data_IF_191176305432
#
_entry.id   IF_191176305432
#
_cell.length_a   1.000
_cell.length_b   1.000
_cell.length_c   1.000
_cell.angle_alpha   90.00
_cell.angle_beta   90.00
_cell.angle_gamma   90.00
#
_symmetry.space_group_name_H-M   'P 1'
#
loop_
_entity.id
_entity.type
_entity.pdbx_description
1 polymer ?
#
# COMPACT_ATOMS: atom_id res chain seq x y z
N UNK A 1 0.20 -27.65 22.94
CA UNK A 1 -0.16 -26.31 21.99
C UNK A 1 0.96 -25.27 22.47
N UNK A 2 1.60 -24.72 20.97
CA UNK A 2 2.95 -24.17 21.10
C UNK A 2 2.02 -22.52 21.43
N UNK A 3 2.27 -22.00 22.04
CA UNK A 3 1.94 -20.57 23.02
C UNK A 3 2.34 -20.18 21.94
N UNK A 4 1.66 -19.25 21.22
CA UNK A 4 2.19 -18.08 19.69
C UNK A 4 2.29 -16.89 20.95
N UNK A 5 4.03 -16.34 20.50
CA UNK A 5 4.20 -15.09 21.25
C UNK A 5 4.71 -14.01 20.42
N UNK A 6 4.13 -12.72 20.77
CA UNK A 6 4.51 -11.88 19.66
C UNK A 6 5.52 -10.70 20.34
N UNK A 7 6.09 -9.82 20.22
CA UNK A 7 6.84 -9.10 20.81
C UNK A 7 6.21 -8.64 21.67
N UNK A 8 6.62 -7.62 23.13
CA UNK A 8 5.63 -7.24 23.63
C UNK A 8 5.16 -5.66 23.42
N UNK A 9 6.29 -5.21 22.56
CA UNK A 9 6.06 -4.08 21.64
C UNK A 9 5.73 -3.76 20.14
N UNK A 10 4.98 -5.45 19.92
CA UNK A 10 4.64 -5.61 18.30
C UNK A 10 3.43 -4.62 18.29
N UNK A 11 3.58 -3.66 16.90
CA UNK A 11 3.08 -3.01 16.40
C UNK A 11 1.61 -3.31 15.61
N UNK A 12 0.61 -3.60 17.03
CA UNK A 12 -0.95 -3.91 16.30
C UNK A 12 -1.34 -2.38 16.07
N UNK A 13 -2.57 -2.47 15.01
CA UNK A 13 -2.89 -1.08 14.59
C UNK A 13 -3.78 -1.42 13.00
N UNK A 14 -3.78 -0.34 12.15
CA UNK A 14 -4.63 -0.72 10.97
C UNK A 14 -4.04 0.73 10.42
N UNK A 15 -4.36 0.17 9.01
CA UNK A 15 -4.15 0.79 7.66
C UNK A 15 -5.65 1.49 6.80
N UNK A 16 -4.82 2.69 6.54
CA UNK A 16 -5.52 2.88 5.27
C UNK A 16 -5.03 4.31 4.60
N UNK A 17 -5.21 4.58 3.34
CA UNK A 17 -4.53 5.73 2.91
C UNK A 17 -5.40 7.09 2.39
N UNK A 18 -4.75 8.71 2.54
CA UNK A 18 -5.72 9.59 2.76
C UNK A 18 -6.92 9.43 1.44
N UNK A 19 -6.46 9.23 0.15
CA UNK A 19 -7.71 9.34 -0.95
C UNK A 19 -8.76 8.45 -0.84
N UNK A 20 -8.37 7.56 -0.07
CA UNK A 20 -9.39 6.20 0.37
C UNK A 20 -10.35 6.78 1.64
N UNK A 21 -10.43 7.14 2.40
CA UNK A 21 -10.66 7.61 3.43
C UNK A 21 -11.17 9.65 3.77
N UNK A 22 -10.34 9.88 3.42
CA UNK A 22 -10.65 11.33 4.43
C UNK A 22 -11.75 12.17 3.85
N UNK A 23 -11.88 12.28 1.77
CA UNK A 23 -12.64 13.16 1.35
C UNK A 23 -12.01 14.57 1.79
N UNK A 24 -12.81 15.20 1.49
CA UNK A 24 -12.47 17.19 1.70
C UNK A 24 -11.52 16.98 0.64
N UNK A 25 -12.18 17.20 -0.70
CA UNK A 25 -10.60 16.92 -1.57
C UNK A 25 -10.20 17.88 -2.31
N UNK A 26 -11.04 19.07 -2.03
CA UNK A 26 -11.06 20.37 -2.31
C UNK A 26 -11.54 21.59 -1.27
N UNK A 27 -11.04 21.04 0.01
CA UNK A 27 -11.62 21.67 1.46
C UNK A 27 -10.08 22.21 1.45
N UNK A 28 -9.78 23.48 2.18
CA UNK A 28 -8.43 24.21 3.02
C UNK A 28 -7.31 24.07 1.74
N UNK A 29 -7.39 24.55 0.62
CA UNK A 29 -6.61 24.54 -0.57
C UNK A 29 -6.12 23.25 -0.76
N UNK A 30 -6.59 22.05 -0.35
CA UNK A 30 -5.84 20.53 -1.69
C UNK A 30 -6.17 20.74 -2.82
N UNK A 31 -5.43 20.37 -3.52
CA UNK A 31 -5.45 20.42 -4.81
C UNK A 31 -5.65 18.85 -5.70
N UNK A 32 -5.98 19.11 -6.94
CA UNK A 32 -6.81 17.87 -7.40
C UNK A 32 -5.52 16.68 -7.92
N UNK A 33 -5.59 15.93 -7.03
CA UNK A 33 -4.67 14.58 -7.12
C UNK A 33 -4.78 13.24 -8.00
N UNK A 34 -4.05 12.75 -8.79
CA UNK A 34 -4.61 11.92 -10.03
C UNK A 34 -5.66 11.13 -9.65
N UNK A 35 -6.03 10.52 -7.97
CA UNK A 35 -7.34 10.02 -8.24
C UNK A 35 -8.77 10.50 -7.89
N UNK A 36 -8.16 11.79 -8.13
CA UNK A 36 -9.43 12.80 -8.11
C UNK A 36 -10.04 12.79 -9.49
N UNK A 37 -10.00 12.63 -10.36
CA UNK A 37 -9.89 12.43 -11.81
C UNK A 37 -10.14 10.77 -12.47
N UNK A 38 -10.09 10.45 -11.15
CA UNK A 38 -10.50 8.97 -11.45
C UNK A 38 -11.69 8.41 -10.88
N UNK A 39 -12.84 7.97 -12.17
CA UNK A 39 -13.94 7.54 -11.61
C UNK A 39 -14.64 6.11 -10.94
N UNK A 40 -15.29 5.79 -10.53
CA UNK A 40 -15.96 4.71 -10.04
C UNK A 40 -16.17 3.90 -10.82
N UNK A 41 -15.44 2.67 -11.14
CA UNK A 41 -15.56 0.86 -11.86
C UNK A 41 -16.95 0.25 -11.03
N UNK A 42 -16.82 -0.89 -11.55
CA UNK A 42 -17.74 -2.13 -10.70
C UNK A 42 -16.29 -3.49 -10.72
N UNK A 43 -17.05 -4.56 -10.10
CA UNK A 43 -16.11 -6.16 -10.87
C UNK A 43 -16.32 -5.83 -12.11
N UNK A 44 -15.20 -6.05 -13.21
CA UNK A 44 -15.29 -6.54 -14.76
C UNK A 44 -15.12 -4.74 -15.01
N UNK A 45 -15.33 -3.88 -14.65
CA UNK A 45 -15.71 -2.47 -15.13
C UNK A 45 -14.70 -1.74 -14.97
N UNK A 46 -13.60 -1.16 -15.62
CA UNK A 46 -12.23 -0.63 -15.09
C UNK A 46 -12.90 1.05 -14.48
N UNK A 47 -12.01 1.29 -13.54
CA UNK A 47 -12.43 2.53 -13.14
C UNK A 47 -11.96 3.58 -14.59
N UNK A 48 -12.64 4.73 -14.66
CA UNK A 48 -12.03 5.31 -16.00
C UNK A 48 -10.89 6.85 -15.88
N UNK A 49 -10.30 7.08 -16.35
CA UNK A 49 -9.61 8.54 -15.93
C UNK A 49 -9.87 9.20 -16.91
N UNK A 50 -10.30 10.51 -16.48
CA UNK A 50 -10.81 11.69 -16.92
C UNK A 50 -9.44 12.68 -16.89
N UNK A 51 -9.76 13.42 -18.00
CA UNK A 51 -9.06 14.63 -18.29
C UNK A 51 -8.74 15.71 -17.11
N UNK A 52 -10.24 15.99 -16.77
CA UNK A 52 -10.39 16.86 -15.46
C UNK A 52 -11.38 16.12 -14.88
N UNK A 53 -11.71 16.87 -13.74
CA UNK A 53 -12.64 16.95 -12.45
C UNK A 53 -14.25 17.23 -13.64
N UNK A 54 -14.90 16.22 -13.87
CA UNK A 54 -16.23 16.17 -15.15
C UNK A 54 -17.53 16.44 -13.95
N UNK A 55 -18.36 17.29 -14.05
CA UNK A 55 -19.34 17.33 -13.60
C UNK A 55 -21.15 16.35 -13.53
N UNK A 56 -20.51 15.28 -14.81
CA UNK A 56 -21.58 14.46 -15.03
C UNK A 56 -20.67 13.06 -14.47
N UNK A 57 -19.76 13.01 -13.83
CA UNK A 57 -18.82 11.82 -13.19
C UNK A 57 -19.26 11.58 -12.01
N UNK A 58 -19.07 10.52 -11.46
CA UNK A 58 -19.05 10.48 -10.26
C UNK A 58 -17.47 9.56 -9.30
N UNK A 59 -17.11 10.72 -8.70
CA UNK A 59 -15.56 10.47 -8.32
C UNK A 59 -15.77 9.52 -6.77
N UNK A 60 -15.41 8.68 -6.28
CA UNK A 60 -16.23 8.19 -4.87
C UNK A 60 -14.65 9.03 -3.82
N UNK A 61 -13.41 9.36 -4.27
CA UNK A 61 -12.63 9.69 -3.46
C UNK A 61 -13.13 11.11 -3.00
N UNK A 62 -13.67 11.86 -3.76
CA UNK A 62 -14.13 12.99 -4.00
C UNK A 62 -14.65 13.12 -1.82
N UNK A 63 -15.61 12.34 -1.25
CA UNK A 63 -16.21 12.55 -0.29
C UNK A 63 -15.97 11.57 0.39
N UNK A 64 -15.73 10.01 -0.22
CA UNK A 64 -15.25 8.70 0.48
C UNK A 64 -15.92 8.59 1.81
N UNK A 65 -15.13 8.48 2.96
CA UNK A 65 -15.97 8.47 4.36
C UNK A 65 -16.27 9.62 4.66
N UNK A 66 -15.32 10.48 4.40
CA UNK A 66 -15.12 12.02 5.04
C UNK A 66 -14.94 11.75 6.19
N UNK A 67 -13.50 11.06 6.61
CA UNK A 67 -12.47 11.03 7.27
C UNK A 67 -11.92 12.41 8.36
N UNK A 68 -11.79 13.18 7.03
CA UNK A 68 -11.66 14.17 7.27
C UNK A 68 -12.64 15.07 8.07
N UNK A 69 -13.46 14.96 8.47
CA UNK A 69 -14.63 15.74 8.99
C UNK A 69 -14.95 14.74 9.86
N UNK A 70 -14.15 13.18 10.49
CA UNK A 70 -14.76 12.75 11.29
C UNK A 70 -13.19 11.76 11.88
N UNK A 71 -12.45 12.05 11.49
CA UNK A 71 -10.66 11.72 12.27
C UNK A 71 -10.96 11.49 13.78
N UNK A 72 -11.37 12.41 14.60
CA UNK A 72 -11.61 12.43 16.05
C UNK A 72 -12.52 11.38 16.83
N UNK A 73 -13.36 11.13 16.15
CA UNK A 73 -14.70 10.04 16.69
C UNK A 73 -13.94 8.69 15.86
N UNK A 74 -12.93 8.79 14.65
CA UNK A 74 -13.37 7.39 14.16
C UNK A 74 -11.37 6.97 14.95
N UNK A 75 -10.45 7.60 15.30
CA UNK A 75 -9.56 7.54 16.66
C UNK A 75 -10.13 7.15 17.31
N UNK A 76 -10.72 7.46 18.24
CA UNK A 76 -11.45 6.74 19.13
C UNK A 76 -12.02 5.32 19.25
N UNK A 77 -12.43 5.14 18.01
CA UNK A 77 -12.78 3.64 17.98
C UNK A 77 -11.63 3.17 17.65
N UNK A 78 -10.87 3.40 16.74
CA UNK A 78 -8.94 2.33 16.88
C UNK A 78 -8.49 2.43 18.29
N UNK A 79 -9.04 3.39 19.19
CA UNK A 79 -8.21 3.39 21.01
C UNK A 79 -8.82 2.05 21.36
N UNK A 80 -10.40 2.40 21.58
CA UNK A 80 -11.19 1.28 22.19
C UNK A 80 -10.98 -0.22 21.11
N UNK A 81 -10.39 -0.12 19.98
CA UNK A 81 -9.83 -1.67 20.19
C UNK A 81 -8.48 -1.70 20.50
N UNK A 82 -7.98 -0.58 20.84
CA UNK A 82 -6.57 -0.56 21.84
C UNK A 82 -5.11 -0.69 20.54
N UNK A 83 -5.24 -0.23 19.43
CA UNK A 83 -4.54 0.16 18.39
C UNK A 83 -3.46 0.56 19.59
N UNK A 84 -1.88 -0.05 18.74
CA UNK A 84 -0.65 0.42 19.16
C UNK A 84 -0.10 1.39 18.15
N UNK A 85 -0.24 1.36 16.75
CA UNK A 85 -0.28 2.16 15.56
C UNK A 85 -1.41 2.47 14.52
N UNK A 86 -1.40 3.55 13.81
CA UNK A 86 -2.44 3.68 12.66
C UNK A 86 -1.17 4.02 11.65
N UNK A 87 -1.83 3.59 10.51
CA UNK A 87 -1.30 3.63 9.34
C UNK A 87 -1.62 4.37 8.30
N UNK A 88 -1.58 5.29 7.70
CA UNK A 88 -1.91 6.10 6.87
C UNK A 88 -1.21 6.99 5.78
N UNK A 89 -1.60 7.80 4.85
CA UNK A 89 -0.49 8.60 4.17
C UNK A 89 -0.71 10.15 4.41
N UNK A 90 0.06 10.64 4.33
CA UNK A 90 -0.16 12.41 4.06
C UNK A 90 -0.67 12.84 2.71
N UNK A 91 -1.42 12.98 2.34
CA UNK A 91 -2.05 13.61 0.91
C UNK A 91 -0.77 14.84 0.18
N UNK A 92 -0.30 14.45 -0.48
CA UNK A 92 0.61 15.02 -1.21
C UNK A 92 -0.15 16.61 -1.62
N UNK A 93 -0.79 16.47 -2.04
CA UNK A 93 -1.89 17.52 -2.75
C UNK A 93 -2.04 18.46 -1.10
N UNK A 94 -2.60 17.47 -0.30
CA UNK A 94 -2.70 18.80 1.06
C UNK A 94 -1.47 19.85 1.19
N UNK A 95 -0.48 19.16 0.73
CA UNK A 95 1.06 20.20 1.49
C UNK A 95 1.20 20.91 0.05
N UNK A 96 1.67 20.24 -0.90
CA UNK A 96 1.58 20.62 -2.35
C UNK A 96 0.37 21.05 -3.18
N UNK A 97 -0.16 21.55 -3.52
CA UNK A 97 -1.82 21.28 -4.16
C UNK A 97 -1.36 20.81 -5.66
N UNK A 98 -0.21 21.53 -6.02
CA UNK A 98 0.35 21.20 -7.51
C UNK A 98 1.72 20.54 -7.49
N UNK A 99 1.79 20.94 -6.62
CA UNK A 99 3.11 19.90 -6.49
C UNK A 99 4.47 20.72 -6.64
N UNK A 100 4.69 21.84 -7.58
CA UNK A 100 5.52 23.28 -7.85
C UNK A 100 5.70 24.14 -6.86
N UNK A 101 4.46 24.29 -5.51
CA UNK A 101 5.01 25.51 -4.82
C UNK A 101 6.04 25.57 -4.64
N UNK A 102 6.15 27.34 -3.89
CA UNK A 102 7.73 27.22 -3.29
C UNK A 102 7.28 27.27 -1.97
N UNK A 103 6.44 26.87 -1.35
CA UNK A 103 5.81 27.07 0.34
C UNK A 103 4.60 26.10 0.19
N UNK A 104 4.71 25.49 1.31
CA UNK A 104 3.63 24.29 1.27
C UNK A 104 2.15 25.02 1.84
N UNK A 105 1.05 24.26 1.84
CA UNK A 105 -0.18 24.89 2.09
C UNK A 105 -0.12 24.26 3.82
N UNK A 106 0.24 25.56 4.60
CA UNK A 106 -0.07 25.57 5.94
C UNK A 106 -1.48 24.80 6.43
N UNK A 107 -2.41 25.08 5.93
CA UNK A 107 -4.09 24.34 6.45
C UNK A 107 -3.67 22.67 6.03
N UNK A 108 -3.00 22.02 5.21
CA UNK A 108 -3.09 20.92 4.83
C UNK A 108 -1.72 20.43 6.03
N UNK A 109 -0.75 21.22 6.42
CA UNK A 109 -0.01 20.78 7.13
C UNK A 109 -0.37 20.99 9.01
N UNK A 110 -1.24 21.76 9.29
CA UNK A 110 -2.37 21.50 10.71
C UNK A 110 -3.15 20.57 10.47
N UNK A 111 -3.72 20.37 9.84
CA UNK A 111 -4.64 19.12 9.72
C UNK A 111 -4.20 17.86 10.01
N UNK A 112 -2.61 17.21 9.41
CA UNK A 112 -2.09 16.35 9.59
C UNK A 112 -1.30 16.72 11.31
N UNK A 113 -1.31 17.88 11.35
CA UNK A 113 -0.73 17.79 13.39
C UNK A 113 -1.71 17.37 14.01
N UNK A 114 -3.35 18.40 13.85
CA UNK A 114 -4.18 17.91 14.82
C UNK A 114 -4.59 15.92 14.43
N UNK A 115 -4.36 15.62 13.39
CA UNK A 115 -4.58 14.19 13.26
C UNK A 115 -3.37 13.39 14.14
N UNK A 116 -2.17 13.45 14.01
CA UNK A 116 -0.96 13.29 14.62
C UNK A 116 -1.38 13.63 16.37
N UNK A 117 -1.92 14.35 16.78
CA UNK A 117 -1.66 15.05 17.91
C UNK A 117 -3.04 14.21 18.63
N UNK A 118 -4.39 13.90 17.41
CA UNK A 118 -5.31 13.11 18.43
C UNK A 118 -4.80 11.24 18.77
N UNK A 119 -4.08 10.87 17.26
CA UNK A 119 -3.86 9.72 18.02
C UNK A 119 -2.68 9.36 18.47
N UNK A 120 -1.61 10.45 19.21
CA UNK A 120 -0.91 10.51 20.25
C UNK A 120 -1.40 10.99 21.59
N UNK A 121 -2.72 11.16 21.58
CA UNK A 121 -3.36 11.40 22.63
C UNK A 121 -4.25 10.30 23.53
N UNK A 122 -4.18 9.20 22.57
CA UNK A 122 -4.23 7.63 22.80
C UNK A 122 -3.45 6.69 22.62
N UNK A 123 -2.20 6.72 22.79
CA UNK A 123 -0.78 6.27 22.73
C UNK A 123 -1.13 5.59 21.31
N UNK A 124 -1.27 6.15 20.47
CA UNK A 124 -1.26 5.60 18.90
C UNK A 124 -0.16 6.19 18.01
N UNK A 125 0.69 5.07 17.49
CA UNK A 125 2.03 5.71 17.19
C UNK A 125 1.34 5.72 15.00
N UNK A 126 1.73 7.36 14.90
CA UNK A 126 1.95 7.06 13.57
C UNK A 126 2.35 6.66 12.36
N UNK A 127 2.23 5.46 11.52
CA UNK A 127 2.84 5.07 10.41
C UNK A 127 2.56 5.66 8.94
N UNK A 128 3.56 6.41 8.57
CA UNK A 128 3.29 7.66 7.59
C UNK A 128 3.61 7.12 6.05
N UNK A 129 3.01 6.80 4.83
CA UNK A 129 3.24 6.57 3.81
C UNK A 129 3.12 8.21 2.60
N UNK A 130 4.63 8.08 2.37
CA UNK A 130 4.70 9.49 1.97
C UNK A 130 3.99 9.64 0.52
N UNK A 131 4.13 8.66 -0.39
CA UNK A 131 3.23 8.43 -1.47
C UNK A 131 2.62 7.67 -1.61
N UNK A 132 1.21 7.68 -1.61
CA UNK A 132 0.32 6.77 -1.62
C UNK A 132 -0.90 6.72 -2.85
N UNK A 133 -0.57 7.10 -4.12
CA UNK A 133 -1.46 6.27 -5.14
C UNK A 133 -2.24 7.91 -5.32
N UNK A 134 -1.36 9.21 -4.77
CA UNK A 134 -2.61 10.02 -4.45
C UNK A 134 -1.63 11.60 -5.12
N UNK A 135 -1.02 11.46 -5.76
CA UNK A 135 0.59 12.34 -6.24
C UNK A 135 -0.40 13.73 -7.33
N UNK A 136 -0.12 14.85 -6.84
CA UNK A 136 -0.81 16.48 -7.34
C UNK A 136 -0.99 15.89 -9.33
N UNK A 137 -2.13 15.94 -9.64
CA UNK A 137 -2.51 15.78 -10.97
C UNK A 137 -1.95 16.64 -11.70
N UNK A 138 -1.64 18.18 -11.17
CA UNK A 138 -0.06 19.23 -12.01
C UNK A 138 0.54 18.57 -12.32
N UNK A 139 1.67 18.06 -11.61
CA UNK A 139 2.95 17.45 -12.09
C UNK A 139 2.63 16.26 -13.34
N UNK A 140 1.21 15.56 -13.20
CA UNK A 140 1.23 14.98 -14.43
C UNK A 140 0.93 15.37 -15.53
N UNK A 141 0.29 16.82 -15.46
CA UNK A 141 -0.32 17.51 -16.77
C UNK A 141 0.49 18.35 -17.59
N UNK A 142 1.73 19.01 -16.03
CA UNK A 142 2.36 19.97 -16.40
C UNK A 142 4.23 19.74 -16.85
N UNK A 143 4.44 18.79 -16.00
CA UNK A 143 6.02 17.70 -16.34
C UNK A 143 6.05 16.74 -16.74
N UNK A 144 4.81 15.88 -16.96
CA UNK A 144 4.77 14.41 -17.69
C UNK A 144 4.89 13.43 -16.30
N UNK A 145 4.49 13.78 -15.52
CA UNK A 145 5.06 13.26 -13.92
C UNK A 145 6.21 12.63 -13.88
N UNK A 146 6.50 11.68 -13.32
CA UNK A 146 7.51 10.74 -13.15
C UNK A 146 8.62 10.70 -13.84
N UNK A 147 8.32 10.83 -15.28
CA UNK A 147 9.14 10.58 -16.40
C UNK A 147 9.97 11.80 -16.52
N UNK A 148 9.56 12.55 -15.89
CA UNK A 148 10.51 14.24 -15.58
C UNK A 148 11.49 14.15 -14.78
N UNK A 149 12.60 14.14 -14.49
CA UNK A 149 13.60 14.23 -13.38
C UNK A 149 13.15 14.86 -12.23
N UNK A 150 12.86 16.60 -12.24
CA UNK A 150 12.54 17.08 -11.77
C UNK A 150 11.52 16.63 -10.97
N UNK A 151 10.50 15.73 -10.90
CA UNK A 151 9.75 16.04 -9.98
C UNK A 151 10.48 14.60 -8.60
N UNK A 152 11.36 14.33 -8.74
CA UNK A 152 12.53 14.09 -7.59
C UNK A 152 12.72 14.92 -7.07
N UNK A 153 12.61 15.99 -7.35
CA UNK A 153 12.70 16.98 -6.28
C UNK A 153 12.16 17.84 -5.61
N UNK A 154 10.76 17.36 -6.39
CA UNK A 154 9.39 18.11 -5.81
C UNK A 154 8.83 17.11 -5.14
N UNK A 155 9.15 15.67 -4.76
CA UNK A 155 8.91 14.64 -3.65
C UNK A 155 9.73 14.57 -2.43
N UNK A 156 11.13 15.23 -2.94
CA UNK A 156 12.24 15.34 -1.72
C UNK A 156 11.69 16.82 -0.85
N UNK A 157 11.14 17.62 -1.74
CA UNK A 157 11.03 18.68 -0.76
C UNK A 157 9.24 18.46 -0.10
N UNK A 158 8.49 17.61 -0.97
CA UNK A 158 7.65 17.52 -0.03
C UNK A 158 7.97 16.66 1.41
N UNK A 159 8.19 15.59 1.73
CA UNK A 159 9.42 15.12 2.54
C UNK A 159 10.00 15.91 3.06
N UNK A 160 11.05 16.58 2.77
CA UNK A 160 11.33 17.27 3.67
C UNK A 160 10.49 18.23 5.14
N UNK A 161 9.14 18.88 4.28
CA UNK A 161 8.61 19.60 4.51
C UNK A 161 8.16 18.77 6.05
N UNK A 162 7.43 17.48 5.64
CA UNK A 162 6.73 16.79 6.26
C UNK A 162 7.41 16.36 7.39
N UNK A 163 8.95 15.58 7.11
CA UNK A 163 9.53 15.22 8.06
C UNK A 163 10.15 16.05 9.42
N UNK A 164 10.26 17.39 8.57
CA UNK A 164 10.93 18.82 9.57
C UNK A 164 9.57 18.95 10.53
N UNK A 165 8.10 18.98 9.64
CA UNK A 165 6.99 19.16 10.74
C UNK A 165 6.87 18.36 12.03
N UNK A 166 7.26 17.18 11.41
CA UNK A 166 5.81 15.75 12.15
C UNK A 166 7.20 15.18 12.87
N UNK A 167 8.62 15.70 12.96
CA UNK A 167 9.93 15.14 13.21
C UNK A 167 10.00 14.57 15.05
N UNK A 168 8.99 15.14 16.14
CA UNK A 168 8.78 14.37 17.07
C UNK A 168 7.43 14.19 17.37
N UNK A 169 6.41 13.24 16.15
CA UNK A 169 5.28 13.20 16.42
C UNK A 169 5.41 11.82 15.39
N UNK A 170 5.80 11.64 14.53
CA UNK A 170 6.10 10.29 13.61
C UNK A 170 7.42 9.92 13.83
N UNK A 171 7.60 8.45 14.04
CA UNK A 171 8.80 7.87 14.15
C UNK A 171 8.90 6.48 12.95
N UNK A 172 7.92 5.96 12.13
CA UNK A 172 8.03 5.54 10.96
C UNK A 172 7.42 6.26 9.78
N UNK A 173 8.20 5.64 9.11
CA UNK A 173 7.76 6.20 7.34
C UNK A 173 8.07 5.21 6.66
N UNK A 174 7.04 5.35 5.27
CA UNK A 174 7.12 5.00 4.16
C UNK A 174 7.72 5.37 3.00
N UNK A 175 8.52 5.77 2.03
CA UNK A 175 8.87 6.56 0.90
C UNK A 175 7.01 6.35 -0.34
N UNK A 176 7.49 5.18 -1.15
CA UNK A 176 6.54 4.99 -1.70
C UNK A 176 5.78 3.56 -1.64
N UNK A 177 4.40 3.72 -1.74
CA UNK A 177 3.34 2.50 -1.75
C UNK A 177 3.30 1.88 -2.94
N UNK A 178 3.40 0.74 -2.39
CA UNK A 178 3.38 -1.09 -3.30
C UNK A 178 4.10 -0.48 -4.56
N UNK A 179 5.06 -0.03 -4.89
CA UNK A 179 6.25 0.59 -5.79
C UNK A 179 6.30 -0.27 -6.70
N UNK A 180 6.09 -1.66 -6.69
CA UNK A 180 6.17 -2.68 -8.09
C UNK A 180 4.97 -2.67 -8.84
N UNK A 181 3.63 -2.67 -7.96
CA UNK A 181 2.06 -2.82 -8.68
C UNK A 181 3.13 -2.21 -10.57
N UNK A 182 3.12 -0.82 -10.59
CA UNK A 182 3.49 -0.82 -11.56
C UNK A 182 4.33 -1.53 -12.59
N UNK A 183 5.00 -2.44 -12.26
CA UNK A 183 5.87 -3.17 -12.97
C UNK A 183 4.74 -4.00 -13.80
N UNK A 184 3.58 -4.15 -13.83
CA UNK A 184 2.40 -4.19 -14.47
C UNK A 184 1.96 -3.66 -15.68
N UNK A 185 2.77 -2.38 -16.48
CA UNK A 185 2.79 -1.43 -16.96
C UNK A 185 1.51 -1.42 -18.31
N UNK A 186 1.16 -2.87 -18.27
CA UNK A 186 0.04 -3.13 -19.40
C UNK A 186 -1.28 -2.94 -18.95
N UNK A 187 -1.35 -2.90 -17.41
CA UNK A 187 -2.83 -2.13 -17.32
C UNK A 187 -2.88 -0.58 -16.45
N UNK A 188 -3.40 0.21 -17.20
CA UNK A 188 -3.14 1.92 -17.11
C UNK A 188 -3.34 2.18 -15.29
N UNK A 189 -4.22 1.63 -14.34
CA UNK A 189 -4.32 1.95 -13.40
C UNK A 189 -2.99 1.83 -12.55
N UNK A 190 -2.19 0.71 -12.79
CA UNK A 190 -1.00 0.55 -11.93
C UNK A 190 0.01 1.86 -11.79
N UNK A 191 0.45 1.65 -13.46
CA UNK A 191 1.51 2.91 -13.51
C UNK A 191 1.13 4.88 -13.41
N UNK A 192 -0.63 5.00 -13.58
CA UNK A 192 -1.06 6.00 -13.64
C UNK A 192 -1.34 6.13 -12.08
N UNK A 193 -1.52 4.88 -11.05
CA UNK A 193 -1.74 5.63 -9.23
C UNK A 193 -0.53 5.52 -8.99
N UNK A 194 0.45 4.47 -9.25
CA UNK A 194 2.17 4.97 -8.52
C UNK A 194 3.05 5.58 -8.94
N UNK A 195 2.24 6.64 -10.31
CA UNK A 195 3.44 7.65 -11.15
C UNK A 195 2.86 8.27 -11.55
N UNK A 196 1.59 8.37 -11.70
CA UNK A 196 1.27 9.15 -12.96
C UNK A 196 1.15 9.06 -14.57
N UNK A 197 1.33 7.90 -14.57
CA UNK A 197 1.65 7.00 -15.91
C UNK A 197 0.96 6.25 -16.93
N UNK A 198 0.65 6.60 -18.04
CA UNK A 198 -0.36 5.31 -18.60
C UNK A 198 0.84 5.07 -19.56
N UNK A 199 1.50 3.98 -19.24
CA UNK A 199 2.79 3.56 -20.11
C UNK A 199 2.49 2.80 -21.54
N UNK A 200 1.42 2.11 -21.68
CA UNK A 200 0.99 2.08 -22.83
C UNK A 200 0.95 3.35 -23.58
N UNK A 201 1.01 4.45 -23.51
CA UNK A 201 0.68 5.88 -24.58
C UNK A 201 2.27 5.76 -24.66
N UNK A 202 3.13 5.13 -24.42
CA UNK A 202 4.55 5.21 -25.07
C UNK A 202 5.04 4.39 -25.88
N UNK A 203 6.01 5.15 -26.88
CA UNK A 203 6.39 3.65 -28.19
C UNK A 203 7.54 2.74 -27.35
N UNK A 204 7.93 2.93 -26.23
CA UNK A 204 8.61 1.96 -25.39
C UNK A 204 8.43 2.06 -23.94
N UNK A 205 6.98 1.35 -23.72
CA UNK A 205 6.48 1.56 -22.57
C UNK A 205 6.98 0.95 -21.31
N UNK A 206 7.89 -0.51 -21.23
CA UNK A 206 8.73 -0.95 -20.65
C UNK A 206 9.63 -0.13 -20.25
N UNK A 207 10.71 0.72 -21.23
CA UNK A 207 11.67 1.60 -21.25
C UNK A 207 11.24 2.59 -20.10
N UNK A 208 10.69 3.19 -20.14
CA UNK A 208 9.70 4.27 -19.32
C UNK A 208 9.82 3.90 -18.62
N UNK A 209 8.45 2.64 -18.21
CA UNK A 209 8.62 2.36 -16.81
C UNK A 209 9.56 2.07 -15.62
N UNK A 210 10.61 1.72 -16.25
CA UNK A 210 12.00 1.85 -15.66
C UNK A 210 12.74 3.12 -15.46
N UNK A 211 12.52 3.76 -16.46
CA UNK A 211 13.01 5.39 -16.34
C UNK A 211 12.17 6.10 -15.30
N UNK A 212 11.01 5.74 -15.04
CA UNK A 212 10.13 6.39 -13.83
C UNK A 212 10.63 5.43 -12.58
N UNK A 213 11.16 4.10 -12.22
CA UNK A 213 11.17 3.78 -11.04
C UNK A 213 12.94 3.96 -11.02
N UNK A 214 13.70 4.20 -12.22
CA UNK A 214 15.04 4.89 -11.51
C UNK A 214 14.64 6.19 -10.48
N UNK A 215 13.93 6.88 -11.30
CA UNK A 215 13.60 8.47 -10.39
C UNK A 215 13.20 8.29 -9.39
N UNK A 216 12.01 7.08 -9.38
CA UNK A 216 11.60 6.94 -7.98
C UNK A 216 12.48 6.29 -6.76
N UNK A 217 13.38 5.29 -7.15
CA UNK A 217 14.89 4.55 -6.39
C UNK A 217 14.98 5.57 -5.51
N UNK A 218 15.94 6.83 -6.70
CA UNK A 218 16.73 7.57 -6.25
C UNK A 218 16.03 9.08 -4.93
N UNK A 219 15.01 9.40 -5.65
CA UNK A 219 13.79 9.80 -4.96
C UNK A 219 13.77 9.09 -3.46
N UNK A 220 13.37 8.04 -3.31
CA UNK A 220 13.49 7.23 -1.85
C UNK A 220 14.41 7.53 -1.41
N UNK A 221 15.50 7.33 -1.77
CA UNK A 221 17.18 7.03 -1.10
C UNK A 221 17.58 8.55 -0.68
N UNK A 222 17.20 9.69 -1.56
CA UNK A 222 17.28 10.95 -1.03
C UNK A 222 16.75 11.08 0.20
N UNK A 223 15.28 10.60 0.18
CA UNK A 223 14.56 10.95 1.40
C UNK A 223 15.05 10.23 2.76
N UNK A 224 15.79 9.09 2.32
CA UNK A 224 16.08 8.14 3.11
C UNK A 224 16.90 8.68 4.12
N UNK A 225 18.33 9.41 3.11
CA UNK A 225 19.40 9.72 3.92
C UNK A 225 19.14 11.31 4.92
N UNK A 226 17.74 12.23 4.12
CA UNK A 226 17.26 13.53 4.37
C UNK A 226 16.64 13.17 5.56
N UNK A 227 16.08 12.03 5.89
CA UNK A 227 15.03 12.15 6.75
C UNK A 227 15.84 11.87 8.08
N UNK A 228 17.05 10.47 7.72
CA UNK A 228 18.26 10.68 9.13
C UNK A 228 18.49 11.75 9.25
N UNK A 229 19.23 13.01 8.25
CA UNK A 229 19.66 13.99 8.94
C UNK A 229 18.87 14.79 9.47
N UNK A 230 17.38 14.62 9.51
CA UNK A 230 16.35 15.49 9.84
C UNK A 230 15.97 14.76 11.61
N UNK A 231 15.84 13.91 11.58
CA UNK A 231 15.97 12.92 13.23
C UNK A 231 16.56 11.42 12.40
N UNK A 232 17.78 10.98 13.69
CA UNK A 232 18.52 9.78 13.09
C UNK A 232 17.61 8.57 14.16
N UNK A 233 16.26 9.10 14.44
CA UNK A 233 15.66 7.65 15.54
C UNK A 233 14.74 7.66 14.29
N UNK A 234 14.30 8.37 13.21
CA UNK A 234 13.27 7.71 11.86
C UNK A 234 13.47 6.60 11.41
N UNK A 235 12.37 5.77 11.50
CA UNK A 235 12.63 4.49 10.63
C UNK A 235 12.23 4.58 9.09
N UNK A 236 12.22 4.36 8.49
CA UNK A 236 12.05 4.83 6.74
C UNK A 236 12.19 3.71 6.13
N UNK A 237 11.45 3.56 5.58
CA UNK A 237 11.03 1.89 5.09
C UNK A 237 10.78 2.34 3.60
N UNK A 238 10.83 0.62 2.86
CA UNK A 238 10.54 0.78 1.22
C UNK A 238 9.22 0.02 1.58
N UNK A 239 8.34 0.00 0.25
CA UNK A 239 6.98 -0.79 0.76
C UNK A 239 6.53 -1.57 -0.83
N UNK A 240 6.32 -2.65 -0.74
CA UNK A 240 6.06 -3.87 -2.05
C UNK A 240 4.71 -4.12 -1.84
N UNK A 241 3.92 -4.30 -2.71
CA UNK A 241 3.42 -5.30 -2.45
C UNK A 241 3.99 -7.06 -2.76
N UNK A 242 3.77 -7.73 -1.90
CA UNK A 242 4.37 -9.05 -2.24
C UNK A 242 3.21 -10.58 -2.57
N UNK A 243 3.25 -10.88 -3.87
CA UNK A 243 2.28 -11.86 -4.21
C UNK A 243 3.09 -13.17 -4.37
N UNK A 244 3.54 -14.06 -3.26
CA UNK A 244 4.34 -14.98 -3.41
C UNK A 244 3.77 -15.99 -5.14
N UNK A 245 4.69 -16.20 -5.94
CA UNK A 245 4.26 -17.06 -7.24
C UNK A 245 4.75 -18.62 -7.05
N UNK A 246 4.14 -19.53 -6.89
CA UNK A 246 4.41 -20.42 -6.64
C UNK A 246 4.97 -21.74 -8.16
N UNK A 247 5.96 -22.18 -8.22
CA UNK A 247 6.23 -22.96 -9.01
C UNK A 247 4.20 -24.17 -9.32
N UNK A 248 3.52 -24.05 -10.32
CA UNK A 248 2.23 -25.19 -10.66
C UNK A 248 2.78 -26.86 -10.61
N UNK A 249 3.60 -26.97 -10.71
CA UNK A 249 4.34 -27.83 -10.54
C UNK A 249 5.75 -28.79 -9.77
N UNK A 250 6.23 -29.60 -9.58
CA UNK A 250 7.55 -30.03 -9.47
C UNK A 250 8.15 -29.94 -11.40
N UNK A 251 8.13 -29.44 -12.23
CA UNK A 251 8.73 -29.53 -13.28
C UNK A 251 9.97 -28.73 -13.30
N UNK A 252 11.23 -28.60 -13.56
CA UNK A 252 12.69 -27.96 -13.08
C UNK A 252 11.61 -26.32 -13.87
N UNK A 253 11.09 -26.81 -15.30
CA UNK A 253 10.82 -25.06 -15.95
C UNK A 253 9.92 -23.97 -15.37
N UNK A 254 8.67 -24.95 -14.29
CA UNK A 254 8.05 -24.18 -13.96
C UNK A 254 8.55 -23.77 -12.32
N UNK A 255 9.42 -24.38 -11.90
CA UNK A 255 10.36 -23.81 -10.47
C UNK A 255 11.27 -22.21 -11.48
N UNK A 256 12.07 -22.98 -12.49
CA UNK A 256 12.88 -21.86 -12.85
C UNK A 256 11.80 -20.42 -13.45
N UNK A 257 10.39 -20.78 -14.22
CA UNK A 257 9.92 -19.64 -14.13
C UNK A 257 9.12 -18.80 -13.12
N UNK A 258 8.77 -19.66 -11.70
CA UNK A 258 8.33 -19.19 -10.69
C UNK A 258 9.41 -18.49 -9.74
N UNK A 259 10.88 -18.89 -10.00
CA UNK A 259 12.24 -18.04 -10.02
C UNK A 259 12.34 -16.59 -10.46
N UNK A 260 12.32 -16.84 -11.83
CA UNK A 260 12.40 -15.79 -12.60
C UNK A 260 11.34 -14.64 -12.06
N UNK A 261 9.97 -15.19 -12.39
CA UNK A 261 9.09 -13.95 -12.30
C UNK A 261 9.17 -13.35 -10.44
N UNK A 262 9.61 -14.10 -9.92
CA UNK A 262 9.77 -13.45 -8.57
C UNK A 262 11.16 -12.11 -8.22
N UNK A 263 11.49 -12.76 -9.31
CA UNK A 263 12.32 -11.40 -9.50
C UNK A 263 11.73 -9.69 -9.83
N UNK A 264 10.41 -10.17 -10.56
CA UNK A 264 9.53 -8.78 -10.78
C UNK A 264 9.02 -8.33 -9.61
N UNK A 265 8.80 -8.96 -8.23
CA UNK A 265 8.44 -8.26 -7.27
C UNK A 265 9.97 -8.00 -6.20
N UNK A 266 11.09 -8.97 -6.00
CA UNK A 266 12.35 -8.54 -5.39
C UNK A 266 13.02 -7.49 -5.81
N UNK A 267 13.28 -7.14 -7.19
CA UNK A 267 14.20 -6.19 -7.74
C UNK A 267 13.47 -4.61 -6.93
N UNK A 268 12.25 -4.12 -6.24
CA UNK A 268 12.31 -2.86 -5.95
C UNK A 268 12.83 -3.44 -4.76
N UNK A 269 12.65 -3.81 -3.87
CA UNK A 269 13.18 -4.21 -2.73
C UNK A 269 14.93 -4.34 -2.36
N UNK A 270 15.20 -5.18 -3.79
CA UNK A 270 16.88 -5.26 -3.73
C UNK A 270 17.76 -3.92 -4.24
N UNK A 271 17.09 -3.14 -4.64
CA UNK A 271 17.17 -1.30 -5.40
C UNK A 271 17.06 -0.85 -3.72
N UNK A 272 16.11 -1.04 -2.95
CA UNK A 272 15.59 0.14 -1.83
C UNK A 272 16.22 -0.37 -0.07
N UNK A 273 16.99 -1.58 -0.38
CA UNK A 273 17.58 -2.45 0.84
C UNK A 273 18.75 -2.40 0.73
N UNK A 274 19.26 -2.78 -0.45
CA UNK A 274 20.71 -3.00 -1.19
C UNK A 274 21.68 -2.02 -1.48
N UNK A 275 20.79 -0.83 -2.00
CA UNK A 275 21.40 0.26 -2.44
C UNK A 275 22.25 0.10 -4.42
N UNK A 276 21.52 -1.12 -5.04
CA UNK A 276 21.96 -0.75 -6.29
C UNK A 276 20.92 -2.20 -7.41
N UNK A 277 21.03 -1.75 -8.52
CA UNK A 277 20.62 -2.46 -9.31
C UNK A 277 20.64 -4.09 -9.59
N UNK A 278 19.93 -4.79 -9.23
CA UNK A 278 20.55 -6.30 -9.01
C UNK A 278 20.95 -6.68 -10.45
N UNK A 279 22.06 -7.58 -11.12
CA UNK A 279 22.83 -8.44 -12.12
C UNK A 279 21.67 -8.48 -12.69
N UNK A 280 20.60 -9.58 -12.99
CA UNK A 280 20.14 -9.88 -13.63
C UNK A 280 18.78 -8.65 -14.38
N UNK A 281 18.54 -7.66 -13.75
CA UNK A 281 18.18 -6.52 -14.44
C UNK A 281 18.86 -5.59 -15.09
N UNK A 282 20.36 -5.62 -15.19
CA UNK A 282 21.26 -5.42 -16.07
C UNK A 282 21.24 -6.07 -17.28
N UNK A 283 21.14 -7.71 -17.25
CA UNK A 283 21.24 -8.82 -18.32
C UNK A 283 19.82 -8.36 -19.01
N UNK A 284 18.80 -8.30 -18.40
CA UNK A 284 17.82 -7.68 -18.78
C UNK A 284 17.74 -6.61 -20.01
N UNK A 285 17.91 -5.35 -19.48
CA UNK A 285 18.06 -4.31 -19.82
C UNK A 285 18.92 -4.64 -21.44
N UNK A 286 19.72 -4.74 -21.02
CA UNK A 286 20.93 -5.39 -22.22
C UNK A 286 20.30 -6.12 -23.29
N UNK A 287 19.39 -7.00 -22.53
CA UNK A 287 18.90 -8.35 -23.73
C UNK A 287 17.68 -7.31 -24.97
N UNK A 288 17.17 -6.93 -23.89
CA UNK A 288 15.91 -5.49 -24.76
C UNK A 288 15.88 -4.27 -25.11
N UNK A 289 17.36 -3.95 -25.01
CA UNK A 289 18.16 -2.83 -25.52
C UNK A 289 17.30 -1.33 -24.73
N UNK A 290 17.14 -1.75 -23.53
CA UNK A 290 16.69 -0.82 -22.54
C UNK A 290 17.65 0.24 -21.86
N UNK A 291 17.18 1.51 -22.22
CA UNK A 291 18.64 2.54 -21.74
C UNK A 291 17.79 3.32 -20.81
N UNK A 292 18.70 3.54 -19.16
CA UNK A 292 17.85 3.92 -18.31
C UNK A 292 19.00 5.75 -18.33
N UNK A 293 18.59 6.83 -18.40
CA UNK A 293 19.32 7.98 -18.27
C UNK A 293 19.27 7.82 -16.65
N UNK A 294 20.80 7.73 -16.44
CA UNK A 294 21.06 8.13 -14.46
C UNK A 294 22.34 9.52 -14.67
N UNK A 295 21.78 10.26 -14.05
CA UNK A 295 22.75 11.77 -13.68
C UNK A 295 24.02 10.94 -12.51
N UNK A 296 24.96 11.48 -12.85
CA UNK A 296 26.10 11.56 -11.84
C UNK A 296 25.79 11.43 -10.50
N UNK A 297 25.94 10.75 -10.08
CA UNK A 297 25.85 10.19 -7.92
C UNK A 297 25.10 9.72 -8.07
N UNK A 298 23.45 8.89 -8.91
CA UNK A 298 22.52 8.14 -9.06
C UNK A 298 22.91 7.00 -8.14
N UNK A 299 23.51 6.89 -8.67
CA UNK A 299 24.27 4.76 -7.93
C UNK A 299 24.74 5.44 -6.15
N UNK A 300 25.93 6.17 -6.22
CA UNK A 300 25.83 6.58 -4.94
C UNK A 300 24.71 6.79 -3.98
N UNK A 301 24.04 7.69 -4.45
CA UNK A 301 22.53 7.90 -4.03
C UNK A 301 21.95 6.99 -3.26
N UNK A 302 21.84 5.88 -3.95
CA UNK A 302 20.93 4.98 -3.98
C UNK A 302 21.64 3.93 -2.92
N UNK A 303 23.20 3.63 -2.80
CA UNK A 303 23.80 3.06 -1.88
C UNK A 303 23.87 3.51 -0.52
N UNK A 304 23.83 4.98 -0.32
CA UNK A 304 23.82 5.75 1.10
C UNK A 304 22.04 5.70 1.45
N UNK A 305 21.33 5.98 0.67
CA UNK A 305 20.22 5.77 1.19
C UNK A 305 19.17 4.70 0.98
N UNK A 306 19.59 3.47 1.61
CA UNK A 306 19.00 2.41 1.56
C UNK A 306 17.71 2.15 2.73
N UNK A 307 16.93 1.56 2.87
CA UNK A 307 15.78 1.13 3.78
C UNK A 307 16.13 0.58 5.28
N UNK A 308 15.59 1.38 5.95
CA UNK A 308 15.64 0.76 7.56
C UNK A 308 14.95 -0.28 7.41
N UNK A 309 13.61 -0.77 7.26
CA UNK A 309 12.93 -1.87 7.10
C UNK A 309 11.92 -2.00 6.10
N UNK A 310 11.47 -3.09 6.10
CA UNK A 310 10.52 -3.88 4.58
C UNK A 310 9.16 -4.04 4.59
N UNK A 311 8.56 -2.59 4.76
CA UNK A 311 7.22 -2.38 4.57
C UNK A 311 6.84 -3.59 3.55
N UNK A 312 5.27 -4.30 3.52
CA UNK A 312 4.80 -5.13 2.94
C UNK A 312 3.26 -5.22 3.02
N UNK A 313 2.56 -5.44 1.69
CA UNK A 313 1.35 -5.47 1.48
C UNK A 313 1.22 -7.22 1.50
N UNK A 314 0.69 -8.12 1.73
CA UNK A 314 0.27 -9.16 1.55
C UNK A 314 -1.42 -9.47 1.49
N UNK A 315 -2.07 -10.32 0.63
CA UNK A 315 -3.59 -10.53 0.29
C UNK A 315 -3.73 -12.06 -0.24
N UNK A 316 -3.11 -12.53 -1.17
CA UNK A 316 -3.01 -13.80 -2.12
C UNK A 316 -2.23 -14.24 -2.59
N UNK A 317 -1.92 -15.49 -3.05
CA UNK A 317 -0.65 -16.12 -3.51
C UNK A 317 -1.46 -16.72 -4.84
N UNK A 318 -0.31 -16.56 -6.23
CA UNK A 318 -1.04 -17.78 -7.13
C UNK A 318 -0.25 -18.57 -7.40
N UNK A 319 0.09 -20.07 -8.57
CA UNK A 319 0.82 -20.25 -9.01
C UNK A 319 1.04 -20.10 -10.40
N UNK A 320 2.33 -20.76 -10.96
CA UNK A 320 2.88 -20.17 -12.54
C UNK A 320 3.20 -21.77 -12.92
N UNK A 321 2.72 -21.43 -14.52
CA UNK A 321 3.12 -23.00 -15.12
C UNK A 321 3.38 -22.38 -16.84
N UNK A 322 4.80 -23.08 -17.17
CA UNK A 322 4.77 -23.11 -18.73
C UNK A 322 3.99 -23.47 -19.54
N UNK A 323 3.42 -24.36 -19.08
CA UNK A 323 2.14 -25.21 -20.07
C UNK A 323 1.31 -24.08 -20.07
N UNK A 324 0.62 -24.40 -21.42
CA UNK A 324 -0.99 -23.45 -21.60
C UNK A 324 -1.70 -24.42 -21.54
N UNK A 325 -2.77 -24.32 -20.23
CA UNK A 325 -4.30 -25.34 -20.46
C UNK A 325 -5.22 -23.93 -21.23
N UNK A 326 -6.24 -25.43 -21.89
CA UNK A 326 -7.16 -24.88 -22.60
C UNK A 326 -8.36 -24.76 -21.40
N UNK A 327 -9.07 -23.66 -21.44
CA UNK A 327 -9.90 -23.31 -20.29
C UNK A 327 -9.96 -22.96 -19.27
N UNK A 328 -8.78 -22.74 -18.29
CA UNK A 328 -8.94 -22.14 -17.26
C UNK A 328 -7.76 -20.82 -17.35
N UNK A 329 -8.55 -19.72 -17.80
CA UNK A 329 -7.91 -18.20 -18.30
C UNK A 329 -8.60 -17.25 -17.02
N UNK A 330 -8.70 -17.91 -15.88
CA UNK A 330 -8.12 -16.30 -14.80
C UNK A 330 -7.18 -15.64 -14.48
N UNK A 331 -6.18 -15.65 -15.42
CA UNK A 331 -4.52 -15.34 -14.69
C UNK A 331 -4.23 -13.69 -14.71
N UNK A 332 -4.20 -13.53 -13.86
CA UNK A 332 -3.71 -12.17 -13.52
C UNK A 332 -2.40 -11.34 -14.27
N UNK A 333 -1.47 -12.42 -15.02
CA UNK A 333 -0.74 -12.27 -16.06
C UNK A 333 -0.85 -13.49 -16.90
N UNK A 334 0.25 -13.31 -18.19
CA UNK A 334 0.60 -14.29 -18.29
C UNK A 334 1.27 -15.44 -17.71
N UNK A 335 1.18 -17.10 -17.79
CA UNK A 335 1.09 -17.76 -17.44
C UNK A 335 1.22 -18.41 -15.95
N UNK A 336 0.53 -17.29 -15.32
CA UNK A 336 -0.60 -17.34 -13.86
C UNK A 336 -1.51 -18.28 -13.83
N UNK A 337 -2.18 -19.07 -12.46
CA UNK A 337 -3.18 -19.66 -12.56
C UNK A 337 -3.28 -19.07 -11.16
N UNK A 338 -4.94 -19.73 -11.11
CA UNK A 338 -5.41 -19.87 -9.73
C UNK A 338 -5.03 -21.39 -9.57
N UNK A 339 -4.31 -21.37 -8.15
CA UNK A 339 -4.14 -22.47 -7.57
C UNK A 339 -5.38 -23.53 -7.17
N UNK A 340 -5.37 -24.86 -7.26
CA UNK A 340 -6.67 -25.36 -7.16
C UNK A 340 -6.83 -26.08 -6.20
N UNK A 341 -5.90 -25.48 -5.10
CA UNK A 341 -5.42 -26.27 -3.08
C UNK A 341 -6.11 -25.24 -2.79
N UNK A 342 -6.40 -23.70 -3.14
CA UNK A 342 -7.17 -22.90 -2.32
C UNK A 342 -8.14 -22.58 -2.68
N UNK A 343 -9.38 -21.80 -1.67
CA UNK A 343 -10.58 -21.19 -1.54
C UNK A 343 -10.24 -19.43 -2.35
N UNK A 344 -11.39 -18.75 -3.01
CA UNK A 344 -11.01 -17.60 -3.44
C UNK A 344 -11.89 -16.40 -2.44
N UNK A 345 -11.60 -15.23 -2.68
CA UNK A 345 -12.94 -14.06 -2.27
C UNK A 345 -14.17 -14.24 -3.49
N UNK A 346 -14.98 -13.59 -3.28
CA UNK A 346 -15.79 -12.67 -4.42
C UNK A 346 -15.49 -11.99 -5.28
N UNK A 347 -13.70 -11.92 -5.78
CA UNK A 347 -13.36 -10.53 -6.32
C UNK A 347 -11.91 -11.64 -6.98
N UNK A 348 -11.99 -13.07 -6.98
CA UNK A 348 -10.95 -14.19 -6.84
C UNK A 348 -9.84 -13.85 -6.82
N UNK A 349 -9.89 -13.05 -5.34
CA UNK A 349 -8.05 -13.12 -4.51
C UNK A 349 -8.38 -14.67 -3.74
N UNK A 350 -6.96 -15.23 -4.30
CA UNK A 350 -6.72 -16.59 -3.23
C UNK A 350 -6.49 -16.58 -1.71
N UNK A 351 -7.35 -17.07 -0.75
CA UNK A 351 -7.22 -17.47 0.50
C UNK A 351 -5.60 -18.12 0.73
N UNK A 352 -4.45 -17.91 1.05
CA UNK A 352 -3.39 -18.65 1.50
C UNK A 352 -2.69 -17.96 2.75
N UNK A 353 -2.88 -18.27 3.65
CA UNK A 353 -2.17 -17.80 4.77
C UNK A 353 -0.91 -18.59 5.26
N UNK A 354 -0.77 -19.12 4.88
CA UNK A 354 0.66 -20.28 4.75
C UNK A 354 1.25 -19.22 3.51
N UNK A 355 1.09 -18.64 2.69
CA UNK A 355 2.25 -17.94 1.77
C UNK A 355 2.54 -16.49 2.50
N UNK A 356 1.83 -16.25 3.33
CA UNK A 356 2.45 -14.98 4.01
C UNK A 356 3.02 -15.54 4.58
N UNK A 357 3.52 -16.67 5.61
CA UNK A 357 4.27 -17.19 6.63
C UNK A 357 5.48 -17.76 5.02
N UNK A 358 5.83 -17.68 3.82
CA UNK A 358 6.62 -17.98 3.13
C UNK A 358 7.03 -16.90 2.38
N UNK A 359 6.17 -15.63 2.28
CA UNK A 359 6.78 -13.98 1.65
C UNK A 359 7.40 -13.99 3.28
N UNK A 360 7.36 -13.82 4.42
CA UNK A 360 8.13 -13.57 5.51
C UNK A 360 9.31 -14.03 5.65
N UNK A 361 9.23 -15.54 5.63
CA UNK A 361 10.63 -16.13 5.66
C UNK A 361 11.79 -15.82 4.43
N UNK A 362 11.00 -16.00 3.26
CA UNK A 362 12.10 -15.83 2.16
C UNK A 362 12.41 -14.45 2.09
N UNK A 363 11.79 -13.37 2.37
CA UNK A 363 12.26 -11.90 2.41
C UNK A 363 13.04 -11.85 3.33
N UNK A 364 12.84 -12.21 4.95
CA UNK A 364 13.52 -11.86 5.86
C UNK A 364 14.96 -12.70 5.72
N UNK A 365 14.95 -13.83 5.14
CA UNK A 365 16.11 -14.64 4.96
C UNK A 365 17.06 -13.67 3.21
N UNK A 366 16.49 -13.34 2.37
CA UNK A 366 17.08 -12.60 1.61
C UNK A 366 17.56 -11.10 2.38
N UNK A 367 17.33 -10.29 2.65
CA UNK A 367 17.48 -9.11 3.38
C UNK A 367 17.97 -8.90 4.67
N UNK A 368 17.73 -9.66 5.97
CA UNK A 368 18.28 -9.83 6.90
C UNK A 368 18.05 -8.40 8.01
N UNK A 369 16.77 -7.80 7.25
CA UNK A 369 15.93 -6.33 7.62
C UNK A 369 14.51 -6.49 8.20
N UNK A 370 13.95 -5.76 9.57
CA UNK A 370 12.79 -6.10 9.86
C UNK A 370 11.80 -5.71 8.71
N UNK A 371 10.98 -6.68 9.33
CA UNK A 371 9.46 -6.78 7.97
C UNK A 371 8.15 -6.06 9.24
N UNK A 372 7.74 -5.09 8.19
CA UNK A 372 6.20 -4.70 8.54
C UNK A 372 5.31 -4.92 7.64
N UNK A 373 4.08 -5.70 8.56
CA UNK A 373 3.04 -6.31 7.69
C UNK A 373 1.73 -5.05 7.62
N UNK A 374 2.29 -3.94 6.66
CA UNK A 374 1.30 -2.82 6.41
C UNK A 374 0.28 -2.70 5.77
N UNK A 375 -0.03 -4.14 5.64
CA UNK A 375 -1.67 -4.48 4.86
C UNK A 375 -1.62 -6.21 4.75
N UNK A 376 -2.96 -6.30 5.26
CA UNK A 376 -3.39 -7.62 5.02
C UNK A 376 -5.29 -7.93 5.25
N UNK A 377 -6.16 -8.12 4.48
CA UNK A 377 -7.84 -8.20 4.55
C UNK A 377 -7.83 -8.59 3.49
N UNK A 378 -9.65 -8.82 3.81
CA UNK A 378 -9.80 -9.28 2.96
C UNK A 378 -11.59 -8.50 2.49
N UNK A 379 -11.13 -8.51 1.39
CA UNK A 379 -12.68 -7.36 0.57
C UNK A 379 -13.81 -8.20 0.42
N UNK A 380 -15.18 -8.02 1.16
CA UNK A 380 -16.01 -8.82 1.18
C UNK A 380 -17.37 -8.02 0.78
N UNK A 381 -18.52 -8.98 1.18
CA UNK A 381 -19.90 -8.08 1.16
C UNK A 381 -20.08 -8.07 2.19
N UNK A 382 -20.56 -7.03 3.40
CA UNK A 382 -21.23 -7.05 4.23
C UNK A 382 -22.81 -7.02 4.52
N UNK A 383 -23.37 -8.11 5.25
CA UNK A 383 -24.82 -7.90 5.50
C UNK A 383 -25.03 -7.14 6.76
N UNK A 384 -25.92 -6.05 6.65
CA UNK A 384 -26.77 -5.32 7.97
C UNK A 384 -27.59 -5.87 8.63
N UNK A 385 -27.63 -7.00 9.72
CA UNK A 385 -29.04 -6.91 10.05
C UNK A 385 -29.78 -7.03 10.47
N UNK A 386 -30.89 -7.24 10.99
CA UNK A 386 -32.49 -5.99 11.26
C UNK A 386 -31.70 -5.55 12.52
N UNK A 387 -31.45 -6.49 13.53
CA UNK A 387 -30.88 -5.59 14.68
C UNK A 387 -29.44 -4.44 14.43
N UNK A 388 -29.34 -4.09 13.14
CA UNK A 388 -27.73 -3.52 12.61
C UNK A 388 -26.47 -4.01 13.16
N UNK A 389 -26.68 -5.39 13.99
CA UNK A 389 -25.35 -5.82 13.73
C UNK A 389 -25.08 -6.33 12.36
N UNK A 390 -23.16 -6.71 11.89
CA UNK A 390 -22.84 -7.08 10.83
C UNK A 390 -21.63 -8.61 11.62
N UNK A 391 -22.40 -9.67 10.83
CA UNK A 391 -21.89 -10.96 11.43
C UNK A 391 -20.93 -11.63 10.24
N UNK A 392 -19.61 -10.66 10.21
CA UNK A 392 -18.63 -10.88 9.46
C UNK A 392 -17.44 -11.84 9.86
N UNK A 393 -17.99 -13.06 10.35
CA UNK A 393 -16.99 -14.41 11.13
C UNK A 393 -16.40 -14.76 9.37
N UNK A 394 -16.29 -14.62 8.17
CA UNK A 394 -15.30 -14.81 7.07
C UNK A 394 -14.44 -14.08 7.19
N UNK A 395 -14.40 -12.79 7.90
CA UNK A 395 -13.28 -11.65 7.84
C UNK A 395 -12.43 -11.67 9.17
N UNK A 396 -13.11 -11.91 9.94
CA UNK A 396 -12.23 -12.83 11.85
C UNK A 396 -11.02 -13.79 10.91
N UNK A 397 -12.21 -15.17 9.99
CA UNK A 397 -11.19 -16.35 9.64
C UNK A 397 -9.96 -16.27 9.12
N UNK A 398 -10.35 -15.29 8.15
CA UNK A 398 -9.19 -14.39 7.22
C UNK A 398 -8.16 -14.46 8.33
N UNK A 399 -8.27 -13.16 8.64
CA UNK A 399 -7.42 -12.53 9.68
C UNK A 399 -7.04 -13.60 10.55
N UNK A 400 -7.83 -14.54 11.08
CA UNK A 400 -7.22 -15.07 12.36
C UNK A 400 -5.99 -16.22 11.87
N UNK A 401 -6.44 -16.95 10.80
CA UNK A 401 -5.50 -17.71 9.82
C UNK A 401 -4.01 -16.71 9.30
N UNK A 402 -4.30 -15.94 8.86
CA UNK A 402 -3.18 -15.07 8.50
C UNK A 402 -1.65 -14.57 10.17
N UNK A 403 -2.69 -14.17 10.98
CA UNK A 403 -1.90 -13.59 12.12
C UNK A 403 -1.39 -15.38 13.18
N UNK A 404 -1.94 -16.33 12.56
CA UNK A 404 -1.53 -17.69 12.94
C UNK A 404 -0.20 -17.74 12.25
N UNK A 405 0.28 -17.59 10.45
CA UNK A 405 0.86 -17.87 10.08
C UNK A 405 2.25 -16.84 10.30
N UNK A 406 1.63 -15.46 10.90
CA UNK A 406 3.06 -14.35 11.42
C UNK A 406 3.34 -14.91 12.46
N UNK A 407 2.58 -15.38 13.65
CA UNK A 407 3.10 -15.91 14.66
C UNK A 407 4.13 -16.87 14.64
N UNK A 408 3.75 -17.68 13.39
CA UNK A 408 4.74 -19.16 13.16
C UNK A 408 6.08 -18.67 12.69
N UNK A 409 6.09 -17.73 11.98
CA UNK A 409 7.01 -16.91 11.33
C UNK A 409 7.85 -16.19 12.76
N UNK A 410 7.36 -15.77 13.03
CA UNK A 410 8.18 -15.17 14.61
C UNK A 410 8.93 -16.34 15.24
N UNK A 411 7.90 -17.10 15.68
CA UNK A 411 8.27 -17.98 16.96
C UNK A 411 8.93 -19.20 15.93
N UNK A 412 9.20 -19.50 14.79
CA UNK A 412 9.46 -20.98 14.88
C UNK A 412 10.65 -20.62 14.03
N UNK A 413 10.60 -19.73 12.11
CA UNK A 413 10.90 -19.33 11.49
C UNK A 413 12.28 -18.34 12.18
N UNK A 414 11.93 -17.69 13.28
CA UNK A 414 12.60 -16.66 13.43
C UNK A 414 13.06 -15.12 12.77
N UNK A 415 11.93 -15.16 12.28
CA UNK A 415 11.92 -13.62 11.40
C UNK A 415 11.29 -12.42 12.33
N UNK A 416 11.85 -11.17 12.22
CA UNK A 416 11.45 -9.98 12.62
C UNK A 416 10.71 -9.33 12.30
N UNK A 417 9.05 -9.18 12.55
CA UNK A 417 8.23 -8.75 12.52
C UNK A 417 7.93 -7.64 13.48
N UNK A 418 7.73 -6.02 12.56
CA UNK A 418 7.59 -5.26 13.61
C UNK A 418 6.04 -4.82 14.16
N UNK A 419 5.16 -5.47 13.17
CA UNK A 419 3.87 -5.32 13.73
C UNK A 419 2.82 -5.74 12.65
N UNK A 420 1.45 -5.61 12.54
CA UNK A 420 1.09 -6.09 12.07
C UNK A 420 -0.45 -4.79 11.55
N UNK A 421 -0.85 -4.46 10.18
CA UNK A 421 -2.10 -3.33 10.27
C UNK A 421 -3.33 -3.70 9.24
N UNK A 422 -4.20 -4.51 9.70
CA UNK A 422 -4.93 -4.86 8.39
C UNK A 422 -5.57 -3.43 7.96
N UNK A 423 -5.38 -3.95 6.40
CA UNK A 423 -6.02 -2.96 5.54
C UNK A 423 -7.37 -2.28 5.48
N UNK A 424 -7.73 -1.17 5.24
CA UNK A 424 -9.17 -0.71 5.96
C UNK A 424 -9.77 -1.10 6.45
N UNK A 425 -8.94 -0.81 8.45
CA UNK A 425 -9.30 -1.05 9.10
C UNK A 425 -11.08 -0.54 9.98
N UNK A 426 -11.21 0.93 9.20
CA UNK A 426 -11.94 1.25 8.52
C UNK A 426 -12.74 1.41 7.38
N UNK A 427 -14.67 1.04 6.93
CA UNK A 427 -14.32 1.03 5.26
C UNK A 427 -14.15 2.04 4.42
N UNK A 428 -13.74 1.81 3.37
CA UNK A 428 -13.13 2.77 2.41
C UNK A 428 -13.08 2.58 1.26
N UNK A 429 -13.19 3.60 0.49
CA UNK A 429 -13.59 3.25 -1.01
C UNK A 429 -12.39 2.31 -1.63
N UNK A 430 -12.59 1.46 -1.99
CA UNK A 430 -11.84 0.22 -2.56
C UNK A 430 -10.93 0.51 -3.90
N UNK A 431 -9.51 0.18 -4.43
CA UNK A 431 -8.75 0.70 -4.99
C UNK A 431 -9.00 0.40 -6.42
N UNK A 432 -8.99 -0.88 -6.89
CA UNK A 432 -9.37 -1.22 -8.38
C UNK A 432 -10.87 -0.80 -8.42
N UNK A 433 -11.42 -0.70 -7.75
CA UNK A 433 -12.89 -0.73 -8.34
C UNK A 433 -13.41 0.55 -7.59
N UNK A 434 -13.39 1.52 -6.46
CA UNK A 434 -13.89 2.55 -6.32
C UNK A 434 -15.02 2.12 -5.77
N UNK A 435 -15.09 1.21 -5.02
CA UNK A 435 -16.80 0.84 -4.40
C UNK A 435 -16.48 0.55 -2.90
N UNK A 436 -17.17 1.13 -2.07
CA UNK A 436 -18.14 0.63 -1.23
C UNK A 436 -18.54 -0.58 -0.69
N UNK A 437 -18.75 -0.74 -1.69
CA UNK A 437 -19.96 -2.61 -0.92
C UNK A 437 -18.21 -3.95 -1.21
N UNK A 438 -17.54 -3.32 -1.47
CA UNK A 438 -16.00 -4.30 -1.12
C UNK A 438 -15.55 -4.26 -0.24
N UNK A 439 -15.48 -4.51 1.21
CA UNK A 439 -15.71 -3.98 2.67
C UNK A 439 -14.96 -4.52 3.14
N UNK A 440 -13.50 -3.94 4.27
CA UNK A 440 -12.27 -4.81 4.37
C UNK A 440 -12.32 -4.22 6.16
N UNK A 441 -13.18 -3.56 6.76
CA UNK A 441 -13.35 -2.77 7.90
C UNK A 441 -13.83 -3.56 8.87
N UNK A 442 -12.85 -3.56 9.74
CA UNK A 442 -13.46 -3.67 11.38
C UNK A 442 -14.65 -2.71 11.95
N UNK A 443 -14.89 -1.56 11.60
CA UNK A 443 -15.56 -0.86 11.31
C UNK A 443 -16.59 -0.11 9.77
N UNK A 444 -17.71 -0.56 9.99
CA UNK A 444 -18.77 -0.34 9.01
C UNK A 444 -19.65 1.22 8.99
N UNK A 445 -19.20 1.44 7.53
CA UNK A 445 -19.62 2.92 7.32
C UNK A 445 -20.62 3.09 6.16
N UNK A 446 -21.87 3.50 6.62
CA UNK A 446 -23.04 3.54 6.13
C UNK A 446 -23.02 4.73 4.84
N UNK A 447 -21.98 3.95 4.09
CA UNK A 447 -21.94 4.30 2.73
C UNK A 447 -21.98 3.08 1.53
N UNK A 448 -22.45 3.88 0.64
CA UNK A 448 -22.68 2.84 -0.55
C UNK A 448 -22.36 3.27 -2.00
N UNK A 449 -22.43 2.20 -2.97
CA UNK A 449 -21.73 2.71 -4.31
C UNK A 449 -22.79 3.65 -5.19
N UNK A 450 -24.53 3.28 -4.62
CA UNK A 450 -25.37 4.64 -5.06
C UNK A 450 -25.24 5.51 -5.21
N UNK A 451 -24.65 6.37 -3.80
CA UNK A 451 -24.46 7.04 -3.33
C UNK A 451 -24.61 7.89 -1.63
N UNK A 452 -25.82 6.63 -1.56
CA UNK A 452 -26.92 6.59 -0.25
C UNK A 452 -26.12 6.29 0.88
N UNK A 453 -26.76 6.85 2.19
CA UNK A 453 -26.29 6.43 3.17
C UNK A 453 -25.75 7.81 4.26
N UNK A 454 -25.59 7.57 5.54
CA UNK A 454 -25.83 8.41 6.49
C UNK A 454 -24.19 8.87 6.66
N UNK A 455 -23.29 8.05 6.05
CA UNK A 455 -21.66 8.16 6.53
C UNK A 455 -21.65 7.93 8.30
N UNK A 456 -22.29 7.03 8.91
CA UNK A 456 -22.73 6.68 10.31
C UNK A 456 -21.59 6.20 10.42
N UNK A 457 -20.84 5.31 11.63
CA UNK A 457 -19.69 4.71 11.85
C UNK A 457 -20.80 3.77 12.71
N UNK A 458 -20.63 2.29 12.32
CA UNK A 458 -21.02 1.11 13.48
C UNK A 458 -19.64 -0.02 13.43
N UNK A 459 -19.94 -0.86 15.08
CA UNK A 459 -18.98 -1.81 15.48
C UNK A 459 -19.20 -2.97 14.67
N UNK A 460 -18.27 -4.01 13.79
CA UNK A 460 -18.74 -5.10 13.06
C UNK A 460 -18.46 -6.25 14.31
N UNK A 461 -18.64 -7.56 14.25
CA UNK A 461 -18.59 -8.63 14.71
C UNK A 461 -16.79 -8.89 15.48
N UNK A 462 -15.92 -8.73 14.25
CA UNK A 462 -14.45 -8.31 13.82
C UNK A 462 -14.06 -7.00 14.78
N UNK A 463 -14.72 -6.12 15.02
CA UNK A 463 -14.02 -4.81 15.81
C UNK A 463 -13.99 -5.86 17.40
N UNK A 464 -14.59 -6.28 18.05
CA UNK A 464 -14.58 -6.83 19.40
C UNK A 464 -13.72 -8.11 19.01
N UNK A 465 -13.64 -8.88 17.87
CA UNK A 465 -12.76 -9.85 17.94
C UNK A 465 -10.79 -9.13 18.04
N UNK A 466 -11.14 -8.56 17.11
CA UNK A 466 -9.74 -7.70 17.01
C UNK A 466 -9.37 -6.78 18.24
N UNK A 467 -10.10 -6.23 18.95
CA UNK A 467 -9.46 -5.64 20.40
C UNK A 467 -9.15 -7.05 21.45
N UNK A 468 -9.56 -8.21 21.44
CA UNK A 468 -9.11 -9.37 21.94
C UNK A 468 -7.57 -9.57 21.51
N UNK A 469 -7.33 -9.98 19.81
CA UNK A 469 -6.34 -10.04 19.78
C UNK A 469 -5.43 -9.45 20.31
N UNK A 470 -5.58 -7.62 20.43
CA UNK A 470 -4.73 -6.82 20.99
C UNK A 470 -4.40 -6.92 22.08
N UNK A 471 -5.39 -6.76 22.70
CA UNK A 471 -5.26 -7.10 24.40
C UNK A 471 -4.38 -8.22 24.88
N UNK A 472 -4.80 -9.12 24.07
CA UNK A 472 -3.55 -10.63 24.34
C UNK A 472 -2.84 -10.90 23.78
N UNK A 473 -2.18 -9.32 22.95
CA UNK A 473 -0.96 -9.96 22.48
C UNK A 473 -0.80 -11.07 21.23
N UNK A 474 -1.94 -11.42 20.98
CA UNK A 474 -2.51 -12.61 19.81
C UNK A 474 -2.14 -13.68 20.24
N UNK A 475 -2.56 -13.86 21.59
CA UNK A 475 -2.50 -15.41 22.61
C UNK A 475 -4.26 -15.58 22.48
N UNK A 476 -4.78 -14.86 22.15
CA UNK A 476 -6.31 -15.55 21.77
C UNK A 476 -6.17 -14.79 20.48
N UNK A 477 -6.40 -15.70 19.75
CA UNK A 477 -7.07 -15.22 17.87
C UNK A 477 -8.08 -16.34 17.82
#
# INVERSE_FOLDING_TARGET
MTQYSFPKDFLWGGAVAAHQVEGGWNKDGKGVSVVDVLTKGAHEVPRVITDSVESDQFYPNHEAIDFYGHYKEDIALFAEMGFKCFRTSIAWTRIFPNGDEATPNEAGLQFYDDLFDELLKYGIEPVITLSHFEMPNHLVKHYGSWANRQVIDFFVKFSQTVMERYQHKVKYWITFNEINNQRNWKLPIWGYCNSGMIYTDYPNPEQMMYQVLHHQFVASAQVVKLGHQINPDFKIGSMIHIMPLYPATCRPEDVLLAQELMREKYLFSDVQVRGYYPSYLIKEWQRKNIQIEMAAGDEQILREGCADYLAISYYMTNIVSTQKEEGQTTSLFENSRLNPYLPASDWGWQIDPDGLRVALSELYERYQKPIFIVENGLGAIDEVQADGSINDDYRINYLSEHIKAVATAINYDGVEVMGYTPWGCIDCVSFTTGEYKKRYGFIYVDKHDDGTGTMARSKKKSFYWYQQVIASNGQVI
#
